data_IF_948161837171
#
_entry.id   IF_948161837171
#
_cell.length_a   1.000
_cell.length_b   1.000
_cell.length_c   1.000
_cell.angle_alpha   90.00
_cell.angle_beta   90.00
_cell.angle_gamma   90.00
#
_symmetry.space_group_name_H-M   'P 1'
#
loop_
_entity.id
_entity.type
_entity.pdbx_description
1 polymer ?
#
# COMPACT_ATOMS: atom_id res chain seq x y z
N UNK A 1 -8.27 -11.24 10.89
CA UNK A 1 -7.44 -10.48 9.94
C UNK A 1 -8.35 -10.42 8.87
N UNK A 2 -9.04 -9.23 8.92
CA UNK A 2 -9.81 -9.22 7.72
C UNK A 2 -9.21 -8.96 6.34
N UNK A 3 -10.12 -9.65 5.14
CA UNK A 3 -9.58 -9.94 3.88
C UNK A 3 -8.90 -8.18 3.47
N UNK A 4 -9.53 -7.06 4.11
CA UNK A 4 -9.34 -5.52 3.94
C UNK A 4 -8.02 -5.39 4.41
N UNK A 5 -7.32 -6.29 5.09
CA UNK A 5 -5.91 -5.53 5.28
C UNK A 5 -5.27 -6.02 5.20
N UNK A 6 -4.85 -6.87 4.09
CA UNK A 6 -3.99 -7.69 2.74
C UNK A 6 -3.95 -6.77 1.22
N UNK A 7 -4.98 -6.22 1.31
CA UNK A 7 -4.72 -4.99 0.25
C UNK A 7 -4.11 -3.53 0.00
N UNK A 8 -3.52 -4.05 1.38
CA UNK A 8 -3.16 -1.86 1.81
C UNK A 8 -1.33 -2.32 1.97
N UNK A 9 -0.50 -3.58 1.79
CA UNK A 9 0.66 -3.59 1.96
C UNK A 9 1.34 -2.81 1.00
N UNK A 10 1.31 -2.81 -0.25
CA UNK A 10 1.54 -1.99 -1.65
C UNK A 10 1.47 -0.52 -0.63
N UNK A 11 0.36 -0.30 -0.34
CA UNK A 11 -0.08 1.32 0.27
C UNK A 11 1.15 1.30 1.35
N UNK A 12 1.09 0.72 2.42
CA UNK A 12 2.05 0.83 3.34
C UNK A 12 3.56 1.22 3.10
N UNK A 13 3.96 0.46 2.24
CA UNK A 13 5.41 0.21 1.24
C UNK A 13 6.07 1.33 0.36
N UNK A 14 4.77 1.99 -0.05
CA UNK A 14 5.11 2.81 -1.45
C UNK A 14 4.41 4.10 -1.54
N UNK A 15 3.25 4.24 -0.48
CA UNK A 15 1.96 5.22 -0.20
C UNK A 15 3.04 6.43 0.32
N UNK A 16 4.09 6.06 1.37
CA UNK A 16 4.42 7.75 1.54
C UNK A 16 5.41 8.21 0.50
N UNK A 17 6.39 7.52 -0.29
CA UNK A 17 6.88 7.93 -1.90
C UNK A 17 6.12 8.53 -2.23
N UNK A 18 5.31 7.65 -2.71
CA UNK A 18 3.81 7.68 -3.66
C UNK A 18 3.00 9.55 -3.53
N UNK A 19 2.73 9.28 -2.13
CA UNK A 19 2.36 10.63 -1.82
C UNK A 19 3.33 12.10 -1.99
N UNK A 20 4.39 11.88 -1.16
CA UNK A 20 5.53 12.88 -1.52
C UNK A 20 5.53 13.34 -3.04
N UNK A 21 5.65 12.26 -3.97
CA UNK A 21 5.46 12.92 -5.59
C UNK A 21 4.01 13.55 -5.83
N UNK A 22 3.25 13.11 -5.51
CA UNK A 22 2.30 13.60 -6.05
C UNK A 22 1.84 15.01 -5.42
N UNK A 23 2.33 15.78 -3.94
CA UNK A 23 2.16 16.67 -3.19
C UNK A 23 3.03 17.50 -4.42
N UNK A 24 4.71 17.51 -4.30
CA UNK A 24 5.39 18.07 -5.14
C UNK A 24 5.06 18.47 -6.33
N UNK A 25 4.41 17.49 -7.06
CA UNK A 25 3.70 17.78 -8.37
C UNK A 25 2.62 18.71 -8.33
N UNK A 26 1.79 18.75 -7.49
CA UNK A 26 0.50 19.30 -7.24
C UNK A 26 0.95 20.69 -6.90
N UNK A 27 1.96 20.90 -5.77
CA UNK A 27 2.47 22.24 -5.36
C UNK A 27 3.16 22.70 -7.01
N UNK A 28 4.32 22.26 -7.83
CA UNK A 28 4.67 22.80 -9.01
C UNK A 28 3.18 23.59 -9.56
N UNK A 29 2.44 22.44 -10.08
CA UNK A 29 0.95 22.59 -11.11
C UNK A 29 0.20 24.47 -10.24
N UNK A 30 0.53 24.54 -9.09
CA UNK A 30 -0.79 25.54 -8.29
C UNK A 30 0.17 26.56 -8.59
N UNK A 31 1.65 26.63 -8.41
CA UNK A 31 2.63 27.50 -8.28
C UNK A 31 2.42 28.14 -10.22
N UNK A 32 2.78 27.46 -10.90
CA UNK A 32 2.05 27.61 -12.41
C UNK A 32 0.80 28.77 -12.79
N UNK A 33 -0.49 27.90 -11.84
CA UNK A 33 -1.10 28.60 -12.02
C UNK A 33 -1.54 30.02 -12.42
N UNK A 34 -1.11 31.00 -11.24
CA UNK A 34 -0.92 32.35 -11.60
C UNK A 34 -0.58 33.24 -13.09
N UNK A 35 0.57 32.14 -13.32
CA UNK A 35 1.22 32.69 -14.69
C UNK A 35 0.03 32.34 -16.14
N UNK A 36 -0.35 31.24 -16.21
CA UNK A 36 -1.20 30.70 -16.53
C UNK A 36 -2.83 31.27 -16.76
N UNK A 37 -2.96 31.85 -15.68
CA UNK A 37 -4.65 32.60 -15.46
C UNK A 37 -4.10 33.83 -16.15
N UNK A 38 -5.22 33.97 -16.75
CA UNK A 38 -5.15 35.74 -17.30
C UNK A 38 -4.63 36.86 -15.90
N UNK A 39 -4.18 37.62 -15.83
CA UNK A 39 -3.91 38.39 -14.65
C UNK A 39 -5.36 38.86 -14.93
N UNK A 40 -6.31 38.52 -14.15
CA UNK A 40 -8.06 38.88 -14.29
C UNK A 40 -7.51 40.50 -14.26
N UNK A 41 -7.71 40.90 -15.39
CA UNK A 41 -8.61 42.61 -15.90
C UNK A 41 -8.87 42.79 -14.46
N UNK A 42 -8.81 43.53 -13.84
CA UNK A 42 -9.21 44.61 -13.22
C UNK A 42 -10.25 45.81 -14.02
N UNK A 43 -11.09 44.66 -14.84
CA UNK A 43 -12.20 45.37 -15.06
C UNK A 43 -12.48 45.65 -13.59
N UNK A 44 -11.95 47.25 -13.02
CA UNK A 44 -13.00 48.06 -12.43
C UNK A 44 -14.24 48.07 -13.65
N UNK A 45 -14.98 47.82 -13.32
CA UNK A 45 -16.27 48.55 -13.67
C UNK A 45 -15.77 49.70 -13.71
N UNK A 46 -15.41 50.70 -14.46
CA UNK A 46 -15.74 52.31 -14.69
C UNK A 46 -17.24 52.09 -14.28
N UNK A 47 -17.49 52.33 -13.15
CA UNK A 47 -18.49 53.23 -12.93
C UNK A 47 -18.70 54.41 -13.55
N UNK A 48 -19.60 54.28 -14.70
CA UNK A 48 -19.98 55.50 -15.51
C UNK A 48 -20.24 56.77 -14.62
N UNK A 49 -19.42 57.28 -14.03
CA UNK A 49 -19.37 59.19 -13.47
C UNK A 49 -18.84 59.61 -14.87
N UNK A 50 -19.95 60.31 -15.47
CA UNK A 50 -20.25 61.81 -16.33
C UNK A 50 -18.76 62.15 -16.57
N UNK A 51 -18.11 62.34 -17.58
CA UNK A 51 -16.65 62.75 -17.30
C UNK A 51 -16.90 64.42 -17.12
N UNK A 52 -16.23 64.99 -15.70
CA UNK A 52 -15.68 66.15 -16.13
C UNK A 52 -14.69 66.52 -17.51
N UNK A 53 -15.74 67.60 -18.24
CA UNK A 53 -15.31 67.94 -19.41
C UNK A 53 -13.76 68.57 -19.14
N UNK A 54 -12.99 67.66 -19.98
CA UNK A 54 -11.76 67.63 -20.13
C UNK A 54 -10.38 66.61 -20.49
N UNK A 55 -11.28 65.62 -19.62
CA UNK A 55 -9.92 64.03 -19.98
C UNK A 55 -10.79 63.13 -21.00
N UNK A 56 -9.52 63.46 -21.89
CA UNK A 56 -10.25 61.76 -22.57
C UNK A 56 -9.99 60.59 -22.27
N UNK A 57 -11.16 60.36 -23.14
CA UNK A 57 -11.39 58.78 -22.92
C UNK A 57 -10.87 58.09 -23.58
N UNK A 58 -10.31 57.07 -23.55
CA UNK A 58 -9.71 55.79 -24.44
C UNK A 58 -10.61 55.07 -24.82
N UNK A 59 -10.84 55.02 -25.91
CA UNK A 59 -12.08 54.30 -26.98
C UNK A 59 -11.37 52.94 -27.74
N UNK A 60 -11.16 51.65 -26.92
CA UNK A 60 -11.07 50.21 -27.70
C UNK A 60 -12.04 50.14 -28.54
N UNK A 61 -11.14 50.42 -29.69
CA UNK A 61 -12.10 49.51 -31.27
C UNK A 61 -12.12 48.04 -31.09
N UNK A 62 -12.77 47.61 -31.72
CA UNK A 62 -12.39 45.99 -31.92
C UNK A 62 -11.62 45.99 -32.80
N UNK A 63 -10.35 45.10 -32.89
CA UNK A 63 -9.24 45.14 -33.79
C UNK A 63 -9.61 43.89 -35.06
N UNK A 64 -9.58 43.63 -35.62
CA UNK A 64 -9.72 42.66 -36.33
C UNK A 64 -9.23 41.69 -36.69
N UNK A 65 -7.83 41.84 -35.79
CA UNK A 65 -6.93 40.63 -35.87
C UNK A 65 -6.30 40.99 -34.02
N UNK A 66 -6.67 40.62 -33.31
CA UNK A 66 -6.34 41.38 -31.80
C UNK A 66 -5.20 40.28 -31.47
N UNK A 67 -3.71 40.93 -31.19
CA UNK A 67 -2.67 39.78 -30.88
C UNK A 67 -2.57 40.63 -29.21
N UNK A 68 -2.06 39.02 -28.85
CA UNK A 68 -2.09 39.35 -27.44
C UNK A 68 -0.53 40.13 -26.55
N UNK A 69 -1.09 40.63 -25.45
CA UNK A 69 0.00 41.90 -25.27
C UNK A 69 1.40 40.96 -25.24
N UNK A 70 1.46 39.42 -25.28
CA UNK A 70 2.59 39.04 -24.75
C UNK A 70 2.43 37.51 -25.48
N UNK A 71 3.22 36.97 -26.47
CA UNK A 71 3.46 35.67 -27.02
C UNK A 71 4.47 35.23 -27.10
N UNK A 72 5.22 34.19 -26.93
CA UNK A 72 6.40 33.75 -26.96
C UNK A 72 5.75 32.07 -27.92
N UNK A 73 6.19 32.53 -29.58
CA UNK A 73 5.93 31.32 -30.18
C UNK A 73 6.02 30.59 -30.36
N UNK A 74 7.66 29.93 -30.06
CA UNK A 74 8.48 29.14 -29.72
C UNK A 74 9.68 29.40 -28.54
N UNK A 75 9.62 28.66 -27.94
CA UNK A 75 11.04 28.90 -27.08
C UNK A 75 11.45 27.51 -26.91
N UNK A 76 12.85 27.31 -27.12
CA UNK A 76 14.25 26.27 -27.66
C UNK A 76 14.31 26.52 -26.22
N UNK A 77 15.14 24.99 -25.66
CA UNK A 77 15.40 25.18 -24.22
C UNK A 77 15.82 23.73 -24.32
N UNK A 78 17.27 24.39 -23.54
CA UNK A 78 18.02 23.09 -23.07
C UNK A 78 18.80 23.79 -21.94
N UNK A 79 18.87 22.01 -20.95
CA UNK A 79 18.98 22.27 -19.36
C UNK A 79 19.90 20.91 -19.50
N UNK A 80 20.61 21.48 -18.55
CA UNK A 80 21.92 20.42 -18.14
C UNK A 80 21.54 19.99 -16.82
N UNK A 81 20.41 19.03 -16.58
CA UNK A 81 20.66 17.94 -15.32
C UNK A 81 21.65 17.01 -14.68
N UNK A 82 21.90 16.83 -13.64
CA UNK A 82 22.94 15.53 -13.24
C UNK A 82 22.83 14.56 -14.07
N UNK A 83 21.89 13.76 -14.15
CA UNK A 83 21.76 12.85 -15.50
C UNK A 83 21.89 12.98 -16.91
N UNK A 84 22.35 14.06 -17.28
CA UNK A 84 22.71 14.70 -18.96
C UNK A 84 21.51 15.86 -19.24
N UNK A 85 21.78 15.82 -20.70
CA UNK A 85 21.29 17.26 -21.42
C UNK A 85 19.93 16.91 -21.58
N UNK A 86 18.44 17.38 -20.95
CA UNK A 86 17.47 17.20 -21.44
C UNK A 86 17.20 19.07 -22.48
N UNK A 87 16.62 18.35 -23.52
CA UNK A 87 16.03 19.52 -24.63
C UNK A 87 14.88 19.38 -25.14
N UNK A 88 13.92 20.84 -25.55
CA UNK A 88 12.70 20.75 -25.55
C UNK A 88 11.72 22.03 -25.93
N UNK A 89 11.13 21.98 -26.69
CA UNK A 89 10.39 23.32 -27.13
C UNK A 89 9.04 23.41 -26.16
N UNK A 90 8.89 24.62 -26.02
CA UNK A 90 7.24 25.44 -25.78
C UNK A 90 6.58 26.22 -26.17
N UNK A 91 5.55 25.88 -27.18
CA UNK A 91 5.38 26.65 -28.33
C UNK A 91 3.23 27.31 -27.46
N UNK A 92 3.98 28.55 -28.27
CA UNK A 92 2.18 29.54 -28.13
C UNK A 92 1.94 29.85 -26.57
N UNK A 93 3.26 30.13 -25.62
CA UNK A 93 3.54 31.00 -24.72
C UNK A 93 2.99 32.12 -24.50
N UNK A 94 1.28 32.43 -23.45
CA UNK A 94 0.68 33.66 -23.59
C UNK A 94 -0.48 33.45 -22.42
N UNK A 95 -0.80 34.24 -21.98
CA UNK A 95 -1.92 33.96 -20.85
C UNK A 95 -3.41 34.48 -21.86
N UNK A 96 -3.15 34.75 -23.12
CA UNK A 96 -4.66 35.29 -23.52
C UNK A 96 -4.94 34.08 -25.25
N UNK A 97 -4.75 32.95 -24.36
CA UNK A 97 -5.02 31.12 -25.42
C UNK A 97 -6.34 31.76 -26.36
N UNK A 98 -7.32 31.80 -25.80
CA UNK A 98 -8.22 32.53 -26.28
C UNK A 98 -8.22 33.46 -27.47
N UNK A 99 -7.34 34.34 -27.76
CA UNK A 99 -7.31 35.42 -28.27
C UNK A 99 -6.64 35.00 -29.74
N UNK A 100 -5.59 34.29 -29.52
CA UNK A 100 -4.73 33.30 -30.68
C UNK A 100 -5.49 31.89 -30.78
N UNK A 101 -6.42 31.34 -30.36
CA UNK A 101 -6.94 29.87 -30.68
C UNK A 101 -6.51 29.02 -30.43
N UNK A 102 -5.03 28.91 -29.79
CA UNK A 102 -4.07 27.70 -29.87
C UNK A 102 -3.84 27.45 -28.40
N UNK A 103 -3.54 26.29 -28.40
CA UNK A 103 -3.21 25.97 -26.74
C UNK A 103 -1.65 26.22 -26.17
N UNK A 104 -0.95 26.36 -25.13
CA UNK A 104 0.46 26.05 -24.91
C UNK A 104 0.69 24.89 -24.84
N UNK A 105 1.63 24.45 -25.57
CA UNK A 105 2.20 22.76 -25.53
C UNK A 105 3.62 22.95 -25.33
N UNK A 106 3.91 21.64 -24.35
CA UNK A 106 5.41 21.56 -24.29
C UNK A 106 5.91 19.96 -24.50
N UNK A 107 6.86 19.86 -24.93
CA UNK A 107 7.81 18.72 -25.42
C UNK A 107 9.09 18.86 -24.85
N UNK A 108 9.71 17.97 -23.51
CA UNK A 108 10.67 17.88 -23.50
C UNK A 108 11.47 16.44 -23.49
N UNK A 109 12.63 16.01 -24.28
CA UNK A 109 13.16 14.73 -24.26
C UNK A 109 14.52 14.89 -23.81
N UNK A 110 14.65 13.76 -23.04
CA UNK A 110 16.56 13.12 -22.81
C UNK A 110 16.96 12.05 -23.42
N UNK A 111 17.99 11.29 -24.24
CA UNK A 111 18.12 10.22 -24.05
C UNK A 111 19.85 9.93 -23.83
N UNK A 112 20.18 8.40 -23.44
CA UNK A 112 21.38 8.80 -22.91
C UNK A 112 21.81 9.23 -21.93
N UNK A 113 21.20 9.22 -20.49
CA UNK A 113 21.36 10.04 -19.38
C UNK A 113 22.04 8.83 -18.64
N UNK A 114 22.87 9.54 -17.78
CA UNK A 114 23.11 8.73 -16.91
C UNK A 114 22.53 8.29 -15.62
N UNK A 115 22.38 7.10 -15.52
CA UNK A 115 21.53 5.89 -14.61
C UNK A 115 20.17 6.50 -14.84
N UNK A 116 19.92 6.50 -16.17
CA UNK A 116 18.46 6.30 -16.43
C UNK A 116 18.51 6.57 -18.46
N UNK A 117 17.77 5.54 -19.41
CA UNK A 117 18.15 5.22 -20.66
C UNK A 117 17.53 6.62 -21.39
N UNK A 118 16.07 6.74 -21.06
CA UNK A 118 15.49 8.02 -21.55
C UNK A 118 14.44 8.49 -20.63
N UNK A 119 14.14 9.77 -20.90
CA UNK A 119 13.20 10.88 -20.67
C UNK A 119 12.24 11.73 -21.50
N UNK A 120 10.81 11.49 -21.41
CA UNK A 120 10.11 12.65 -22.43
C UNK A 120 8.97 12.82 -21.49
N UNK A 121 8.72 13.85 -21.78
CA UNK A 121 7.79 14.88 -21.16
C UNK A 121 6.82 15.68 -21.88
N UNK A 122 5.49 15.08 -22.37
CA UNK A 122 4.83 16.00 -23.24
C UNK A 122 3.72 16.50 -22.61
N UNK A 123 3.64 17.60 -22.97
CA UNK A 123 1.58 18.05 -22.57
C UNK A 123 1.14 19.63 -23.06
N UNK A 124 0.16 19.61 -22.63
CA UNK A 124 -0.67 21.09 -23.05
C UNK A 124 -1.60 21.45 -22.53
N UNK A 125 -1.66 22.73 -22.14
CA UNK A 125 -2.01 23.74 -20.89
C UNK A 125 -3.30 24.24 -22.00
N UNK A 126 -4.73 23.73 -21.91
CA UNK A 126 -5.74 24.34 -23.05
C UNK A 126 -6.19 25.20 -22.09
N UNK A 127 -6.58 26.39 -22.57
CA UNK A 127 -7.36 27.50 -21.70
C UNK A 127 -7.30 28.34 -22.98
N UNK A 128 -7.78 27.86 -24.34
CA UNK A 128 -8.40 28.49 -25.54
C UNK A 128 -10.05 28.94 -25.15
N UNK A 129 -10.67 27.80 -24.27
CA UNK A 129 -12.06 28.02 -23.69
C UNK A 129 -11.65 28.28 -22.27
N UNK A 130 -11.39 29.42 -21.84
CA UNK A 130 -11.69 30.03 -20.34
C UNK A 130 -12.71 29.44 -19.75
N UNK A 131 -14.07 29.20 -19.89
CA UNK A 131 -14.33 28.03 -18.92
C UNK A 131 -14.80 27.09 -19.19
N UNK A 132 -14.22 26.14 -20.21
CA UNK A 132 -13.61 24.80 -19.86
C UNK A 132 -12.42 24.34 -20.20
N UNK A 133 -11.30 25.11 -19.33
CA UNK A 133 -9.81 24.93 -19.30
C UNK A 133 -9.33 23.36 -19.05
N UNK A 134 -8.65 22.89 -19.94
CA UNK A 134 -8.26 21.57 -19.81
C UNK A 134 -6.46 21.30 -20.12
N UNK A 135 -6.06 21.07 -18.66
CA UNK A 135 -4.59 20.46 -18.60
C UNK A 135 -4.41 19.36 -18.89
N UNK A 136 -3.21 18.81 -19.59
CA UNK A 136 -2.81 17.84 -19.45
C UNK A 136 -1.42 17.57 -19.66
N UNK A 137 -0.52 16.39 -19.04
CA UNK A 137 0.61 16.41 -19.36
C UNK A 137 0.89 14.56 -18.91
N UNK A 138 1.90 14.30 -19.71
CA UNK A 138 2.19 12.87 -20.01
C UNK A 138 4.07 13.06 -19.74
N UNK A 139 4.56 12.16 -18.77
CA UNK A 139 5.58 11.63 -18.40
C UNK A 139 6.00 10.13 -18.62
N UNK A 140 7.19 10.10 -19.26
CA UNK A 140 7.91 8.60 -19.12
C UNK A 140 9.32 8.72 -19.57
N UNK A 141 9.56 7.85 -18.34
CA UNK A 141 10.80 7.43 -17.63
C UNK A 141 11.50 6.21 -18.68
N UNK A 142 12.45 5.59 -18.92
CA UNK A 142 12.90 4.36 -19.33
C UNK A 142 13.94 4.09 -18.75
N UNK A 143 14.24 2.77 -18.20
CA UNK A 143 15.94 2.38 -17.57
C UNK A 143 16.28 2.82 -16.78
N UNK A 144 15.42 3.57 -15.72
CA UNK A 144 15.81 3.72 -14.29
C UNK A 144 17.22 3.33 -13.85
N UNK A 145 17.91 3.73 -13.17
CA UNK A 145 18.72 2.54 -12.45
C UNK A 145 18.23 2.99 -11.02
N UNK A 146 17.34 2.64 -10.29
CA UNK A 146 17.29 2.72 -8.71
C UNK A 146 18.75 1.85 -7.70
N UNK A 147 18.98 2.89 -7.24
CA UNK A 147 19.72 2.61 -6.45
C UNK A 147 19.92 3.17 -4.69
N UNK A 148 20.09 2.40 -3.80
CA UNK A 148 19.90 2.90 -2.32
C UNK A 148 18.64 3.68 -2.21
N UNK A 149 17.31 3.01 -2.54
CA UNK A 149 15.87 3.64 -2.15
C UNK A 149 15.73 2.50 -1.36
N UNK A 150 15.08 3.98 0.17
CA UNK A 150 14.79 3.22 1.54
C UNK A 150 13.05 3.85 0.93
N UNK A 151 12.67 2.24 0.81
CA UNK A 151 10.92 1.96 1.17
C UNK A 151 10.37 1.91 2.11
N UNK A 152 11.11 1.55 3.41
CA UNK A 152 10.31 1.37 4.43
C UNK A 152 11.54 1.93 5.61
N UNK A 153 10.96 3.15 6.29
CA UNK A 153 11.70 3.73 7.56
C UNK A 153 11.29 3.36 8.67
N UNK A 154 10.37 2.28 8.76
CA UNK A 154 9.75 1.91 9.94
C UNK A 154 10.85 0.99 10.96
N UNK A 155 10.80 1.31 11.92
CA UNK A 155 12.21 0.96 13.06
C UNK A 155 11.70 -0.91 13.12
N UNK A 156 10.39 -1.05 13.00
CA UNK A 156 10.46 -2.39 13.01
C UNK A 156 10.77 -3.34 11.58
N UNK A 157 10.78 -2.74 10.29
CA UNK A 157 10.91 -3.30 9.41
C UNK A 157 11.69 -2.57 8.44
N UNK A 158 12.58 -1.91 8.57
CA UNK A 158 13.53 -1.30 7.82
C UNK A 158 13.58 -2.13 6.12
N UNK A 159 13.00 -1.49 5.11
CA UNK A 159 13.37 -2.02 3.74
C UNK A 159 14.22 -1.35 2.65
N UNK A 160 14.86 -1.91 2.27
CA UNK A 160 15.98 -1.02 1.15
C UNK A 160 15.59 -1.33 -0.09
N UNK A 161 15.10 -0.92 -1.11
CA UNK A 161 15.95 -1.48 -2.29
C UNK A 161 17.07 -0.69 -2.88
N UNK A 162 17.92 -2.00 -2.59
CA UNK A 162 19.86 -1.43 -3.18
C UNK A 162 19.75 -1.43 -4.97
N UNK A 163 18.79 -2.19 -5.46
CA UNK A 163 19.53 -1.81 -7.04
C UNK A 163 17.99 -2.31 -7.91
N UNK A 164 17.70 -1.83 -8.41
CA UNK A 164 16.30 -2.21 -9.43
C UNK A 164 16.54 -1.09 -10.97
N UNK A 165 15.97 -1.72 -12.00
CA UNK A 165 15.70 -1.12 -13.19
C UNK A 165 14.19 -1.31 -13.58
N UNK A 166 13.83 0.58 -13.49
CA UNK A 166 12.60 0.86 -13.51
C UNK A 166 12.23 1.53 -14.65
N UNK A 167 11.43 1.54 -15.40
CA UNK A 167 10.02 1.79 -16.49
C UNK A 167 8.97 2.41 -15.64
N UNK A 168 8.49 3.77 -15.81
CA UNK A 168 7.78 4.66 -15.44
C UNK A 168 6.91 5.49 -16.34
N UNK A 169 5.85 5.63 -16.01
CA UNK A 169 5.27 5.91 -16.69
C UNK A 169 3.80 6.87 -16.00
N UNK A 170 3.89 8.43 -16.69
CA UNK A 170 2.66 8.99 -15.30
C UNK A 170 1.91 10.20 -16.39
N UNK A 171 0.57 10.04 -16.32
CA UNK A 171 0.07 11.02 -16.89
C UNK A 171 -1.51 11.53 -16.09
N UNK A 172 -1.61 12.97 -16.04
CA UNK A 172 -2.35 13.39 -15.73
C UNK A 172 -2.97 14.68 -16.66
N UNK A 173 -4.71 14.53 -16.63
CA UNK A 173 -5.73 15.35 -17.16
C UNK A 173 -6.51 16.26 -15.95
N UNK A 174 -6.28 17.27 -16.10
CA UNK A 174 -7.05 18.58 -15.38
C UNK A 174 -7.66 19.02 -16.26
N UNK A 175 -9.53 18.86 -15.85
CA UNK A 175 -10.46 19.29 -16.85
C UNK A 175 -11.61 19.58 -15.63
N UNK A 176 -11.21 21.00 -15.85
CA UNK A 176 -12.10 22.12 -15.18
C UNK A 176 -11.59 22.18 -13.50
N UNK A 177 -11.70 21.59 -12.42
CA UNK A 177 -11.67 21.31 -11.43
C UNK A 177 -11.55 19.46 -11.36
N UNK A 178 -11.87 18.57 -12.35
CA UNK A 178 -11.35 17.17 -12.19
C UNK A 178 -10.25 16.84 -12.51
N UNK A 179 -9.57 16.04 -11.30
CA UNK A 179 -8.33 15.40 -11.73
C UNK A 179 -8.40 14.02 -11.72
N UNK A 180 -7.67 13.79 -12.88
CA UNK A 180 -7.67 12.19 -13.61
C UNK A 180 -6.04 11.66 -13.42
N UNK A 181 -5.68 11.15 -12.83
CA UNK A 181 -3.98 11.07 -13.09
C UNK A 181 -3.49 9.24 -12.83
N UNK A 182 -3.08 8.88 -13.62
CA UNK A 182 -2.76 7.39 -13.87
C UNK A 182 -1.19 7.27 -13.66
N UNK A 183 -0.41 6.51 -12.93
CA UNK A 183 1.20 6.41 -12.08
C UNK A 183 1.20 5.11 -12.31
N UNK A 184 1.88 4.73 -13.14
CA UNK A 184 2.07 3.11 -13.79
C UNK A 184 3.42 2.92 -13.62
N UNK A 185 4.84 2.07 -12.69
CA UNK A 185 5.79 1.86 -12.72
C UNK A 185 6.08 -0.04 -12.80
N UNK A 186 7.21 -0.37 -13.44
CA UNK A 186 7.70 -1.85 -13.66
C UNK A 186 9.11 -1.64 -13.28
N UNK A 187 9.15 -2.80 -12.16
CA UNK A 187 10.71 -2.91 -11.89
C UNK A 187 11.18 -4.25 -12.01
N UNK A 188 12.67 -4.28 -12.86
CA UNK A 188 12.58 -5.67 -12.91
C UNK A 188 14.53 -5.76 -12.38
N UNK A 189 14.98 -6.45 -12.49
CA UNK A 189 16.19 -6.95 -11.49
C UNK A 189 16.35 -6.53 -10.17
N UNK A 190 15.82 -6.50 -9.35
CA UNK A 190 15.17 -5.50 -8.49
C UNK A 190 15.97 -6.11 -7.15
N UNK A 191 16.32 -6.02 -6.26
CA UNK A 191 17.34 -6.43 -4.90
C UNK A 191 16.84 -5.76 -4.14
N UNK A 192 16.23 -6.20 -3.07
CA UNK A 192 15.23 -6.01 -1.82
C UNK A 192 16.52 -6.49 -0.75
N UNK A 193 16.15 -5.75 0.10
CA UNK A 193 16.99 -6.30 1.36
C UNK A 193 16.06 -5.21 2.48
N UNK A 194 15.78 -6.36 3.17
CA UNK A 194 15.56 -6.04 4.87
C UNK A 194 15.96 -6.47 5.99
N UNK A 195 16.42 -5.32 6.61
CA UNK A 195 17.10 -5.62 8.24
C UNK A 195 16.14 -5.88 9.43
N UNK A 196 15.71 -7.11 9.98
CA UNK A 196 15.04 -7.29 10.43
C UNK A 196 16.21 -7.85 11.87
N UNK A 197 15.23 -7.20 13.27
CA UNK A 197 15.87 -7.76 14.70
C UNK A 197 16.04 -9.36 14.85
N UNK A 198 16.71 -9.73 15.94
CA UNK A 198 16.80 -10.95 15.68
C UNK A 198 15.77 -11.76 16.33
N UNK A 199 14.92 -10.84 16.83
CA UNK A 199 13.70 -11.06 17.56
C UNK A 199 12.52 -11.14 17.10
N UNK A 200 12.30 -10.56 15.95
CA UNK A 200 11.70 -10.34 14.67
C UNK A 200 10.26 -11.33 14.69
N UNK A 201 9.19 -11.55 14.68
CA UNK A 201 8.09 -12.28 14.53
C UNK A 201 7.89 -13.04 13.47
N UNK A 202 7.72 -14.73 13.52
CA UNK A 202 7.57 -15.11 12.81
C UNK A 202 7.23 -14.59 11.18
N UNK A 203 6.08 -13.84 11.69
CA UNK A 203 5.05 -13.10 10.25
C UNK A 203 6.14 -12.15 9.35
N UNK A 204 7.26 -11.27 10.28
CA UNK A 204 7.45 -10.61 9.62
C UNK A 204 9.15 -10.90 8.78
N UNK A 205 9.24 -12.12 9.14
CA UNK A 205 10.59 -13.20 9.01
C UNK A 205 10.12 -13.57 7.19
N UNK A 206 9.02 -13.54 7.25
CA UNK A 206 8.54 -14.69 6.19
C UNK A 206 7.81 -13.31 4.86
N UNK A 207 7.60 -12.30 6.00
CA UNK A 207 7.40 -11.20 4.70
C UNK A 207 8.63 -11.06 4.02
N UNK A 208 9.65 -10.13 4.58
CA UNK A 208 11.20 -10.38 4.70
C UNK A 208 11.75 -10.89 3.45
N UNK A 209 11.53 -12.32 3.87
CA UNK A 209 11.74 -13.36 2.91
C UNK A 209 11.33 -13.58 1.54
N UNK A 210 10.46 -13.29 1.49
CA UNK A 210 9.39 -13.27 0.36
C UNK A 210 9.88 -12.15 -0.59
N UNK A 211 9.61 -10.65 -0.18
CA UNK A 211 10.42 -9.71 -0.59
C UNK A 211 11.79 -9.88 -0.89
N UNK A 212 12.98 -10.42 -0.35
CA UNK A 212 13.92 -10.60 -0.73
C UNK A 212 14.24 -11.44 -1.93
N UNK A 213 12.96 -12.51 -2.05
CA UNK A 213 13.29 -13.64 -3.20
C UNK A 213 12.24 -12.66 -4.65
N UNK A 214 11.89 -11.44 -4.40
CA UNK A 214 11.30 -10.83 -5.50
C UNK A 214 12.40 -10.14 -6.75
N UNK A 215 12.42 -10.33 -7.56
CA UNK A 215 12.91 -10.23 -8.96
C UNK A 215 12.67 -9.07 -9.37
N UNK A 216 11.23 -8.90 -9.65
CA UNK A 216 10.77 -7.72 -10.47
C UNK A 216 8.77 -7.49 -9.31
N UNK A 217 8.50 -6.47 -9.95
CA UNK A 217 6.81 -6.10 -9.56
C UNK A 217 6.79 -4.98 -10.07
N UNK A 218 5.34 -4.71 -10.46
CA UNK A 218 4.91 -3.55 -11.38
C UNK A 218 3.82 -2.92 -9.61
N UNK A 219 3.60 -1.68 -9.96
CA UNK A 219 2.57 -1.08 -9.39
C UNK A 219 1.67 0.02 -9.99
N UNK A 220 0.51 0.24 -10.37
CA UNK A 220 -0.42 0.93 -11.07
C UNK A 220 -0.58 1.99 -9.45
N UNK A 221 -1.25 3.32 -9.56
CA UNK A 221 -1.53 4.63 -9.07
C UNK A 221 -2.75 4.89 -9.56
N UNK A 222 -4.21 5.11 -9.41
CA UNK A 222 -4.82 6.03 -9.97
C UNK A 222 -5.58 6.85 -9.27
N UNK A 223 -5.48 8.16 -10.05
CA UNK A 223 -5.85 9.42 -8.71
C UNK A 223 -6.78 10.25 -9.44
N UNK A 224 -7.87 10.17 -8.26
CA UNK A 224 -8.98 10.99 -8.91
C UNK A 224 -9.69 11.68 -8.12
N UNK A 225 -10.64 12.71 -8.49
CA UNK A 225 -11.22 13.45 -7.71
C UNK A 225 -10.91 15.25 -8.10
N UNK A 226 -10.02 15.83 -7.34
CA UNK A 226 -9.98 17.11 -7.70
C UNK A 226 -8.54 17.31 -7.16
N UNK A 227 -8.08 18.37 -7.49
CA UNK A 227 -6.58 18.96 -6.77
C UNK A 227 -6.69 19.38 -5.60
N UNK A 228 -7.62 19.77 -4.98
CA UNK A 228 -7.54 20.02 -3.50
C UNK A 228 -8.12 18.77 -2.93
N UNK A 229 -8.98 17.67 -3.08
CA UNK A 229 -9.01 16.66 -2.58
C UNK A 229 -9.38 15.16 -3.56
N UNK A 230 -8.36 14.53 -3.27
CA UNK A 230 -8.10 13.03 -4.23
C UNK A 230 -8.18 12.19 -3.29
N UNK A 231 -8.59 11.58 -4.28
CA UNK A 231 -8.16 9.38 -3.79
C UNK A 231 -6.86 9.31 -4.77
N UNK A 232 -6.65 8.32 -3.59
CA UNK A 232 -5.24 7.53 -4.59
C UNK A 232 -5.64 5.48 -4.55
N UNK A 233 -6.11 5.36 -5.43
CA UNK A 233 -6.10 3.86 -5.56
C UNK A 233 -5.12 3.17 -6.16
N UNK A 234 -3.92 2.49 -5.44
CA UNK A 234 -2.84 1.71 -5.26
C UNK A 234 -3.32 0.27 -6.00
N UNK A 235 -2.65 -0.18 -6.48
CA UNK A 235 -2.78 -1.92 -6.97
C UNK A 235 -1.16 -2.30 -7.25
N UNK A 236 -1.08 -3.38 -6.98
CA UNK A 236 0.49 -3.85 -7.30
C UNK A 236 0.42 -5.29 -7.12
N UNK A 237 1.15 -6.57 -8.00
CA UNK A 237 1.55 -7.49 -8.30
C UNK A 237 2.52 -8.20 -6.90
N UNK A 238 2.77 -6.93 -6.16
CA UNK A 238 3.47 -7.66 -4.67
C UNK A 238 2.05 -7.90 -3.64
N UNK A 239 0.79 -7.49 -3.65
CA UNK A 239 -0.24 -7.74 -2.59
C UNK A 239 -0.69 -9.31 -2.79
N UNK A 240 -0.68 -9.78 -4.07
CA UNK A 240 -0.72 -11.07 -4.15
C UNK A 240 0.14 -11.96 -3.76
N UNK A 241 1.36 -11.40 -3.93
CA UNK A 241 3.26 -12.52 -3.84
C UNK A 241 2.73 -12.44 -1.82
N UNK A 242 2.98 -11.39 -1.56
CA UNK A 242 2.78 -11.38 -0.01
C UNK A 242 1.38 -11.47 0.39
N UNK A 243 0.38 -11.45 0.11
CA UNK A 243 -0.56 -12.02 0.31
C UNK A 243 -0.51 -13.39 0.80
N UNK A 244 -0.23 -14.32 -0.37
CA UNK A 244 0.47 -15.49 -0.76
C UNK A 244 1.12 -15.98 0.83
N UNK A 245 2.33 -15.47 0.58
CA UNK A 245 3.15 -15.53 1.95
C UNK A 245 2.56 -15.50 3.36
N UNK A 246 1.84 -14.76 3.35
CA UNK A 246 0.72 -14.18 4.89
C UNK A 246 0.23 -15.36 5.12
N UNK A 247 -0.60 -16.02 4.26
CA UNK A 247 -1.45 -16.99 4.04
C UNK A 247 -1.10 -18.23 4.27
N UNK A 248 0.19 -18.36 4.33
CA UNK A 248 0.62 -19.85 4.30
C UNK A 248 1.56 -19.16 5.89
N UNK A 249 2.02 -18.67 6.19
CA UNK A 249 2.48 -18.11 7.40
C UNK A 249 1.13 -18.51 8.51
N UNK A 250 0.27 -17.44 8.24
CA UNK A 250 -1.30 -18.29 9.18
C UNK A 250 -1.87 -19.59 9.42
N UNK A 251 -1.71 -20.22 7.83
CA UNK A 251 -2.07 -21.85 7.94
C UNK A 251 -1.11 -22.91 9.25
N UNK A 252 -0.04 -22.11 8.93
CA UNK A 252 1.14 -22.82 9.64
C UNK A 252 1.28 -22.62 11.14
N UNK A 253 1.06 -21.49 11.39
CA UNK A 253 0.19 -20.64 12.83
C UNK A 253 -0.97 -21.89 13.61
N UNK A 254 -2.11 -21.99 12.30
CA UNK A 254 -2.93 -22.53 12.61
C UNK A 254 -2.90 -23.91 13.34
N UNK A 255 -1.72 -24.75 11.96
CA UNK A 255 -1.67 -26.60 12.48
C UNK A 255 -0.75 -26.45 13.91
N UNK A 256 0.47 -25.56 14.09
CA UNK A 256 1.05 -26.03 15.12
C UNK A 256 0.37 -25.85 16.25
N UNK A 257 -1.00 -24.58 16.47
CA UNK A 257 -2.10 -24.32 17.21
C UNK A 257 -2.64 -25.48 17.98
N UNK A 258 -3.05 -26.26 16.55
CA UNK A 258 -4.51 -27.46 16.67
C UNK A 258 -3.09 -28.46 16.86
N UNK A 259 -2.25 -28.99 16.49
CA UNK A 259 -1.33 -29.44 17.19
C UNK A 259 -0.90 -29.30 18.66
N UNK A 260 -0.56 -28.39 19.42
CA UNK A 260 -0.66 -27.73 20.28
C UNK A 260 -1.80 -28.31 21.68
N UNK A 261 -3.08 -27.86 21.30
CA UNK A 261 -4.39 -28.16 21.79
C UNK A 261 -4.56 -29.68 21.80
N UNK A 262 -4.15 -30.09 20.70
CA UNK A 262 -4.30 -31.98 20.62
C UNK A 262 -3.28 -32.73 21.80
N UNK A 263 -2.18 -31.98 21.61
CA UNK A 263 -1.12 -32.57 22.69
C UNK A 263 -1.56 -32.69 23.98
N UNK A 264 -1.68 -30.81 24.88
CA UNK A 264 -2.45 -30.69 25.31
C UNK A 264 -3.35 -31.42 26.27
N UNK A 265 -4.65 -31.16 25.34
CA UNK A 265 -5.57 -31.82 25.47
C UNK A 265 -5.33 -33.48 25.85
N UNK A 266 -4.57 -34.65 25.15
CA UNK A 266 -4.27 -35.81 25.64
C UNK A 266 -3.32 -35.90 26.39
N UNK A 267 -2.97 -34.62 26.98
CA UNK A 267 -1.97 -34.98 28.15
C UNK A 267 -3.04 -34.70 29.31
N UNK A 268 -3.88 -34.11 29.46
CA UNK A 268 -4.83 -33.21 30.34
C UNK A 268 -5.53 -35.24 30.81
N UNK A 269 -6.58 -35.27 29.66
CA UNK A 269 -7.32 -36.42 29.23
C UNK A 269 -6.53 -37.82 29.49
N UNK A 270 -5.33 -37.87 29.08
CA UNK A 270 -4.41 -39.15 30.18
C UNK A 270 -4.33 -38.73 31.19
N UNK A 271 -3.17 -38.15 32.01
CA UNK A 271 -3.45 -37.74 33.11
C UNK A 271 -4.88 -38.40 33.79
N UNK A 272 -6.06 -37.43 33.73
CA UNK A 272 -7.25 -37.98 34.73
C UNK A 272 -7.50 -38.95 34.20
N UNK A 273 -7.23 -39.77 33.18
CA UNK A 273 -7.82 -41.08 33.07
C UNK A 273 -6.73 -42.27 33.60
N UNK A 274 -5.34 -42.00 33.25
CA UNK A 274 -4.68 -42.85 34.17
C UNK A 274 -4.70 -42.38 35.78
N UNK A 275 -5.05 -41.56 36.78
CA UNK A 275 -5.66 -41.36 37.54
C UNK A 275 -6.92 -41.93 38.29
N UNK A 276 -7.94 -41.49 37.75
CA UNK A 276 -9.66 -43.00 37.38
C UNK A 276 -9.15 -44.31 36.98
N UNK A 277 -8.61 -44.51 36.76
CA UNK A 277 -7.80 -46.12 36.75
C UNK A 277 -6.83 -46.29 37.51
N UNK A 278 -6.43 -45.97 38.13
CA UNK A 278 -5.92 -46.24 39.36
C UNK A 278 -6.34 -46.42 40.53
N UNK A 279 -7.54 -45.48 40.55
CA UNK A 279 -8.74 -45.66 41.05
C UNK A 279 -9.43 -46.33 41.36
N UNK A 280 -9.51 -46.80 39.97
CA UNK A 280 -10.86 -47.76 39.84
C UNK A 280 -9.84 -49.72 40.04
N UNK A 281 -8.64 -49.71 39.56
CA UNK A 281 -7.73 -50.76 40.38
C UNK A 281 -7.63 -51.16 41.54
N UNK A 282 -8.26 -50.10 42.69
CA UNK A 282 -7.70 -50.30 44.17
C UNK A 282 -9.61 -51.19 43.99
N UNK A 283 -10.46 -50.64 43.36
CA UNK A 283 -11.75 -51.25 43.85
C UNK A 283 -11.52 -53.03 43.37
N UNK A 284 -11.02 -53.23 42.18
CA UNK A 284 -11.00 -54.67 42.39
C UNK A 284 -9.84 -55.55 43.21
N UNK A 285 -9.37 -54.79 43.70
CA UNK A 285 -8.29 -55.06 44.91
C UNK A 285 -8.90 -55.73 46.61
N UNK A 286 -10.32 -54.66 46.17
CA UNK A 286 -11.35 -54.25 47.58
C UNK A 286 -12.51 -55.51 47.34
N UNK A 287 -12.70 -55.75 46.07
CA UNK A 287 -13.77 -56.75 45.81
C UNK A 287 -13.30 -58.41 45.66
N UNK A 288 -11.45 -58.45 45.53
CA UNK A 288 -11.30 -59.67 45.81
C UNK A 288 -10.94 -60.50 47.31
N UNK A 289 -10.50 -59.16 47.60
CA UNK A 289 -10.70 -59.24 49.45
C UNK A 289 -11.80 -59.63 50.39
N UNK A 290 -12.86 -58.76 49.71
CA UNK A 290 -14.04 -59.56 50.31
C UNK A 290 -14.80 -60.62 49.68
N UNK A 291 -14.32 -61.09 48.59
CA UNK A 291 -14.26 -62.87 48.00
C UNK A 291 -13.80 -63.48 48.88
N UNK A 292 -12.47 -63.24 49.21
CA UNK A 292 -12.05 -64.26 50.37
C UNK A 292 -12.20 -64.41 51.66
N UNK A 293 -13.21 -62.79 52.20
CA UNK A 293 -13.67 -62.65 53.43
C UNK A 293 -15.18 -63.56 53.68
N UNK A 294 -15.94 -62.96 52.42
CA UNK A 294 -16.91 -64.34 51.88
C UNK A 294 -17.22 -65.86 51.68
N UNK A 295 -16.08 -66.24 51.10
CA UNK A 295 -15.49 -67.67 51.53
C UNK A 295 -14.59 -68.15 52.37
N UNK A 296 -14.20 -67.48 53.38
CA UNK A 296 -13.62 -67.71 54.89
C UNK A 296 -15.00 -67.65 55.61
N UNK A 297 -15.83 -66.83 55.70
CA UNK A 297 -17.36 -67.34 56.21
C UNK A 297 -18.04 -68.38 55.98
N UNK A 298 -18.08 -68.43 54.80
CA UNK A 298 -18.58 -69.69 54.52
C UNK A 298 -18.72 -71.03 55.16
N UNK A 299 -16.77 -71.19 54.90
CA UNK A 299 -15.81 -72.06 55.56
C UNK A 299 -16.58 -72.18 57.38
N UNK A 300 -16.19 -71.39 57.82
CA UNK A 300 -16.26 -71.00 59.24
C UNK A 300 -18.40 -71.39 59.23
N UNK A 301 -18.86 -71.11 59.02
CA UNK A 301 -20.36 -71.28 58.53
C UNK A 301 -20.54 -73.21 58.99
N UNK A 302 -20.04 -73.69 57.38
CA UNK A 302 -19.45 -75.10 57.54
C UNK A 302 -19.24 -75.58 58.57
N UNK A 303 -18.68 -75.43 59.12
CA UNK A 303 -17.54 -75.73 60.30
C UNK A 303 -18.28 -75.37 61.35
N UNK A 304 -18.76 -75.21 61.69
CA UNK A 304 -20.14 -74.53 62.41
C UNK A 304 -21.44 -74.98 62.85
N UNK A 305 -22.01 -75.63 61.23
CA UNK A 305 -22.94 -77.01 61.10
C UNK A 305 -22.36 -78.25 61.07
N UNK A 306 -20.93 -78.39 60.82
CA UNK A 306 -20.61 -80.15 61.29
C UNK A 306 -20.41 -79.75 62.87
N UNK A 307 -20.19 -79.02 63.51
CA UNK A 307 -19.80 -79.16 64.85
C UNK A 307 -20.92 -79.11 65.90
N UNK A 308 -22.09 -78.43 65.14
CA UNK A 308 -23.62 -78.34 65.38
C UNK A 308 -24.20 -79.72 65.81
N UNK A 309 -23.65 -80.84 66.03
CA UNK A 309 -24.57 -82.23 66.46
C UNK A 309 -23.48 -82.96 67.79
N UNK A 310 -22.70 -81.83 68.44
CA UNK A 310 -21.96 -82.49 69.78
C UNK A 310 -22.00 -81.41 70.62
N UNK A 311 -22.57 -81.61 72.04
CA UNK A 311 -23.52 -80.68 72.44
C UNK A 311 -22.46 -79.88 73.55
N UNK A 312 -22.86 -78.69 73.46
CA UNK A 312 -22.16 -77.69 74.32
C UNK A 312 -22.30 -78.67 76.01
N UNK A 313 -21.40 -78.89 76.41
CA UNK A 313 -21.26 -79.01 78.03
C UNK A 313 -20.20 -77.44 78.53
N UNK A 314 -21.13 -77.13 79.52
CA UNK A 314 -20.71 -76.06 80.14
C UNK A 314 -20.02 -76.40 80.88
N UNK A 315 -18.73 -76.33 81.72
CA UNK A 315 -18.06 -76.40 82.83
C UNK A 315 -18.86 -75.36 84.30
N UNK A 316 -18.95 -75.46 85.30
CA UNK A 316 -19.48 -74.48 86.44
C UNK A 316 -18.18 -73.98 87.06
#
# INVERSE_FOLDING_TARGET
LSPQGLTHISRMLLGEEIGHWIETSIYWYERLQPALARASAQHKEVSVTKPLRGKGMDVHFKERNPVPDFLIRTAQISVEIPAGALTGQIKNVTPDQDVIGLPLSFSFSGEKLKDLQSVKLTGELNRVDPARPKDQARLQVVGYRVQDLILSKSQDFPIALNKGLTDFEASALISHEALDATISAGLKSVEITSRLPEDAKPLAKAIASTLSDIKGFNFKAEISGTVKDYDVHLTSDLDRVLGEAIGKQVKAQAERFEARLKSSVSEKVGKEMADLKTKLGGLDGLVDELTVRLKLGDGLLKELIETGKGGLKLPF
#
